data_IF_385097388338
#
_entry.id   IF_385097388338
#
_cell.length_a   1.000
_cell.length_b   1.000
_cell.length_c   1.000
_cell.angle_alpha   90.00
_cell.angle_beta   90.00
_cell.angle_gamma   90.00
#
_symmetry.space_group_name_H-M   'P 1'
#
loop_
_entity.id
_entity.type
_entity.pdbx_description
1 polymer ?
#
# COMPACT_ATOMS: atom_id res chain seq x y z
N UNK A 1 -5.32 3.00 -13.22
CA UNK A 1 -6.83 2.69 -14.27
C UNK A 1 -8.00 2.26 -13.37
N UNK A 2 -8.99 2.51 -13.86
CA UNK A 2 -10.55 1.92 -12.74
C UNK A 2 -11.19 0.78 -13.81
N UNK A 3 -11.22 -0.09 -13.47
CA UNK A 3 -12.33 -1.48 -14.16
C UNK A 3 -13.77 -0.74 -14.55
N UNK A 4 -13.70 -0.74 -15.75
CA UNK A 4 -14.91 0.02 -16.07
C UNK A 4 -16.37 -1.15 -16.25
N UNK A 5 -16.00 -2.49 -16.40
CA UNK A 5 -17.03 -3.32 -16.68
C UNK A 5 -16.62 -4.65 -15.38
N UNK A 6 -17.37 -5.44 -15.11
CA UNK A 6 -17.14 -6.91 -13.67
C UNK A 6 -16.25 -7.30 -14.68
N UNK A 7 -16.51 -8.09 -15.68
CA UNK A 7 -14.84 -8.97 -16.48
C UNK A 7 -14.19 -8.30 -16.70
N UNK A 8 -13.77 -6.68 -16.96
CA UNK A 8 -12.14 -6.08 -16.83
C UNK A 8 -12.01 -6.04 -15.54
N UNK A 9 -12.89 -6.16 -13.97
CA UNK A 9 -12.64 -5.63 -12.91
C UNK A 9 -11.78 -7.04 -12.57
N UNK A 10 -12.15 -8.41 -12.92
CA UNK A 10 -11.99 -10.12 -12.70
C UNK A 10 -10.34 -10.15 -12.97
N UNK A 11 -10.19 -9.45 -14.37
CA UNK A 11 -9.00 -9.49 -14.76
C UNK A 11 -8.22 -8.69 -14.22
N UNK A 12 -8.26 -7.55 -13.85
CA UNK A 12 -7.46 -6.60 -13.44
C UNK A 12 -7.06 -6.94 -12.02
N UNK A 13 -8.10 -7.29 -11.15
CA UNK A 13 -7.95 -8.00 -9.59
C UNK A 13 -7.60 -9.01 -9.70
N UNK A 14 -7.67 -9.88 -10.78
CA UNK A 14 -6.68 -11.24 -10.34
C UNK A 14 -5.03 -11.09 -10.69
N UNK A 15 -4.22 -10.12 -10.58
CA UNK A 15 -3.06 -9.50 -10.47
C UNK A 15 -2.76 -9.09 -8.77
N UNK A 16 -2.01 -9.59 -8.05
CA UNK A 16 -2.01 -9.25 -6.97
C UNK A 16 -1.60 -7.95 -6.34
N UNK A 17 -0.59 -7.12 -7.24
CA UNK A 17 -0.04 -6.13 -7.26
C UNK A 17 -1.07 -5.33 -7.81
N UNK A 18 -1.60 -4.88 -8.48
CA UNK A 18 -2.97 -4.02 -9.39
C UNK A 18 -3.91 -4.03 -7.88
N UNK A 19 -3.79 -4.82 -7.23
CA UNK A 19 -5.14 -4.93 -6.07
C UNK A 19 -4.11 -4.06 -5.18
N UNK A 20 -2.84 -4.15 -5.02
CA UNK A 20 -2.19 -3.24 -3.88
C UNK A 20 -2.02 -1.63 -4.17
N UNK A 21 -1.61 -2.14 -5.69
CA UNK A 21 -1.51 -0.58 -6.41
C UNK A 21 -2.76 0.59 -5.98
N UNK A 22 -3.81 -0.31 -6.00
CA UNK A 22 -5.16 0.07 -6.31
C UNK A 22 -6.14 0.67 -5.05
N UNK A 23 -5.87 0.15 -4.12
CA UNK A 23 -5.73 0.37 -3.00
C UNK A 23 -4.64 1.72 -2.22
N UNK A 24 -3.53 1.02 -2.27
CA UNK A 24 -2.41 1.54 -1.80
C UNK A 24 -3.11 3.40 -2.61
N UNK A 25 -2.77 3.92 -3.16
CA UNK A 25 -3.65 5.43 -4.05
C UNK A 25 -4.82 5.61 -3.37
N UNK A 26 -5.75 5.20 -2.58
CA UNK A 26 -7.25 5.27 -2.25
C UNK A 26 -7.02 5.48 -1.02
N UNK A 27 -6.22 5.02 0.05
CA UNK A 27 -5.61 4.92 1.31
C UNK A 27 -5.17 5.91 1.64
N UNK A 28 -3.82 6.17 0.69
CA UNK A 28 -2.91 7.25 0.99
C UNK A 28 -3.04 8.08 -0.52
N UNK A 29 -3.60 9.20 -0.85
CA UNK A 29 -4.01 9.91 -1.57
C UNK A 29 -3.13 11.17 -1.66
N UNK A 30 -2.27 11.13 -0.65
CA UNK A 30 -1.12 11.91 -1.08
C UNK A 30 0.44 11.50 -0.64
N UNK A 31 0.53 10.45 -0.63
CA UNK A 31 1.58 9.00 -0.41
C UNK A 31 1.63 8.54 0.91
N UNK A 32 2.37 7.23 0.95
CA UNK A 32 2.39 6.40 2.06
C UNK A 32 2.94 6.94 3.64
N UNK A 33 1.84 7.16 4.61
CA UNK A 33 2.55 7.37 5.74
C UNK A 33 2.47 6.54 6.88
N UNK A 34 3.38 6.47 7.93
CA UNK A 34 3.16 5.68 8.74
C UNK A 34 2.52 5.88 9.50
N UNK A 35 1.19 4.58 9.94
CA UNK A 35 0.39 5.14 10.79
C UNK A 35 0.54 5.00 12.71
N UNK A 36 2.11 4.60 12.96
CA UNK A 36 2.13 4.79 14.14
C UNK A 36 2.53 6.14 14.25
N UNK A 37 3.15 7.18 13.70
CA UNK A 37 4.45 8.03 14.16
C UNK A 37 3.50 9.83 12.42
N UNK A 38 2.94 9.02 11.50
CA UNK A 38 2.64 9.74 11.20
C UNK A 38 3.87 10.14 9.83
N UNK A 39 5.21 9.68 10.13
CA UNK A 39 6.41 10.23 9.44
C UNK A 39 5.82 9.83 7.65
N UNK A 40 6.54 10.62 6.74
CA UNK A 40 6.45 10.57 5.56
C UNK A 40 7.52 9.67 4.88
N UNK A 41 8.49 9.52 5.81
CA UNK A 41 9.73 8.48 5.79
C UNK A 41 10.12 6.99 5.71
N UNK A 42 8.91 6.64 4.77
CA UNK A 42 8.55 5.55 5.10
C UNK A 42 8.83 4.95 3.17
N UNK A 43 9.97 3.41 3.42
CA UNK A 43 10.35 2.79 2.13
C UNK A 43 9.24 1.54 2.12
N UNK A 44 9.19 0.99 0.56
CA UNK A 44 8.69 0.16 0.25
C UNK A 44 9.78 -1.25 0.42
N UNK A 45 9.55 -2.50 0.99
CA UNK A 45 10.37 -2.98 0.77
C UNK A 45 9.68 -4.46 0.38
N UNK A 46 9.32 -4.58 -1.42
CA UNK A 46 9.32 -5.00 -2.51
C UNK A 46 8.98 -6.67 -2.11
N UNK A 47 10.36 -7.51 -1.53
CA UNK A 47 10.90 -8.85 -1.10
C UNK A 47 9.63 -8.84 -0.24
N UNK A 48 9.25 -8.07 0.93
CA UNK A 48 7.74 -8.95 1.81
C UNK A 48 6.67 -7.72 1.33
N UNK A 49 6.37 -7.46 0.20
CA UNK A 49 5.20 -6.61 0.09
C UNK A 49 4.80 -5.90 1.53
N UNK A 50 5.79 -5.04 2.42
CA UNK A 50 6.05 -4.11 2.97
C UNK A 50 6.04 -2.74 3.22
N UNK A 51 5.89 -1.85 4.11
CA UNK A 51 6.18 -0.58 3.88
C UNK A 51 7.12 -0.99 5.30
N UNK A 52 8.21 0.04 5.51
CA UNK A 52 8.94 0.28 6.95
C UNK A 52 9.46 1.56 7.04
N UNK A 53 8.92 2.64 8.12
CA UNK A 53 9.04 3.25 8.51
C UNK A 53 10.44 3.93 9.48
N UNK A 54 11.89 4.67 8.67
CA UNK A 54 12.69 4.91 9.23
C UNK A 54 12.96 5.46 10.30
N UNK A 55 11.98 5.93 11.11
CA UNK A 55 11.66 6.59 12.38
C UNK A 55 12.22 5.75 13.38
N UNK A 56 12.93 6.06 14.69
CA UNK A 56 13.06 5.30 15.71
C UNK A 56 12.04 5.14 16.21
N UNK A 57 11.45 4.50 16.12
CA UNK A 57 10.14 3.34 17.32
C UNK A 57 9.93 1.91 17.04
N UNK A 58 8.95 1.72 17.92
CA UNK A 58 8.61 -0.06 18.10
C UNK A 58 7.83 -0.32 16.57
N UNK A 59 7.98 -1.55 16.17
CA UNK A 59 7.25 -2.20 14.88
C UNK A 59 7.18 -1.28 14.05
N UNK A 60 8.64 -0.46 13.65
CA UNK A 60 8.27 0.04 12.03
C UNK A 60 7.80 -0.46 10.84
N UNK A 61 7.83 -1.60 10.90
CA UNK A 61 6.96 -2.49 9.63
C UNK A 61 5.22 -2.42 9.52
N UNK A 62 4.96 -1.86 8.70
CA UNK A 62 3.46 -2.01 8.27
C UNK A 62 2.82 -2.42 6.76
N UNK A 63 1.54 -2.83 6.88
CA UNK A 63 1.30 -3.03 5.30
C UNK A 63 0.04 -2.13 4.91
N UNK A 64 -0.60 -2.32 4.02
CA UNK A 64 -1.69 -1.85 3.54
C UNK A 64 -3.07 -2.26 4.40
N UNK A 65 -3.07 -3.55 5.00
CA UNK A 65 -3.96 -3.85 5.93
C UNK A 65 -3.49 -3.18 7.27
N UNK A 66 -2.70 -3.01 7.63
CA UNK A 66 -1.93 -2.82 8.77
C UNK A 66 -1.65 -1.48 9.41
N UNK A 67 -1.87 -0.57 8.41
CA UNK A 67 -1.31 1.12 8.33
C UNK A 67 -2.03 1.62 7.03
#
# INVERSE_FOLDING_TARGET
>A
MEPKSLQQAILYFADPENCRKYLVTRRWPDGVTCPRCGSKKVIFLEKYNRWHCREKHQAPQFTLKTG
#
